data_IF_881587310636
#
_entry.id   IF_881587310636
#
_cell.length_a   1.000
_cell.length_b   1.000
_cell.length_c   1.000
_cell.angle_alpha   90.00
_cell.angle_beta   90.00
_cell.angle_gamma   90.00
#
_symmetry.space_group_name_H-M   'P 1'
#
loop_
_entity.id
_entity.type
_entity.pdbx_description
1 polymer ?
#
# COMPACT_ATOMS: atom_id res chain seq x y z
N UNK A 1 67.92 11.10 20.63
CA UNK A 1 68.36 10.57 18.91
C UNK A 1 66.77 11.35 18.28
N UNK A 2 66.96 12.36 17.20
CA UNK A 2 65.69 12.58 16.75
C UNK A 2 65.93 12.26 15.26
N UNK A 3 64.48 12.00 14.52
CA UNK A 3 64.84 11.04 13.19
C UNK A 3 65.12 12.25 12.02
N UNK A 4 65.53 11.80 11.19
CA UNK A 4 65.50 12.92 10.19
C UNK A 4 64.21 13.25 9.47
N UNK A 5 64.16 14.20 8.79
CA UNK A 5 63.05 15.07 8.63
C UNK A 5 62.40 14.59 7.55
N UNK A 6 63.26 14.10 6.21
CA UNK A 6 63.01 13.23 5.45
C UNK A 6 61.65 11.88 5.77
N UNK A 7 62.50 11.27 6.94
CA UNK A 7 61.67 10.17 7.31
C UNK A 7 60.28 10.23 8.13
N UNK A 8 60.17 11.69 8.80
CA UNK A 8 58.82 11.91 9.17
C UNK A 8 57.71 12.64 7.85
N UNK A 9 58.52 13.43 6.79
CA UNK A 9 57.72 13.70 6.03
C UNK A 9 56.79 12.17 5.08
N UNK A 10 57.60 10.66 4.92
CA UNK A 10 57.00 10.18 4.61
C UNK A 10 56.20 9.25 5.27
N UNK A 11 56.75 9.29 6.37
CA UNK A 11 55.69 8.48 7.55
C UNK A 11 54.28 9.21 7.63
N UNK A 12 54.22 10.61 7.53
CA UNK A 12 52.62 11.36 7.81
C UNK A 12 51.96 10.99 6.36
N UNK A 13 52.80 11.40 5.04
CA UNK A 13 52.12 10.74 3.84
C UNK A 13 51.75 9.68 4.01
N UNK A 14 52.45 8.34 4.26
CA UNK A 14 51.16 7.03 4.36
C UNK A 14 50.94 6.75 4.92
N UNK A 15 50.27 7.70 6.22
CA UNK A 15 49.25 7.19 7.40
C UNK A 15 48.24 8.19 6.32
N UNK A 16 48.19 9.38 5.89
CA UNK A 16 47.39 9.81 5.35
C UNK A 16 46.47 8.94 4.75
N UNK A 17 47.68 8.63 3.30
CA UNK A 17 46.91 8.00 1.81
C UNK A 17 46.15 6.37 2.61
N UNK A 18 46.35 5.78 3.68
CA UNK A 18 45.78 4.87 3.75
C UNK A 18 44.78 4.63 4.94
N UNK A 19 44.70 6.19 5.59
CA UNK A 19 43.25 6.54 5.83
C UNK A 19 42.21 7.22 5.07
N UNK A 20 42.74 7.74 3.80
CA UNK A 20 41.88 8.22 2.71
C UNK A 20 40.88 6.76 1.97
N UNK A 21 42.09 6.48 2.01
CA UNK A 21 41.77 4.56 1.25
C UNK A 21 40.49 4.14 1.85
N UNK A 22 41.03 3.99 3.22
CA UNK A 22 39.77 3.03 3.94
C UNK A 22 38.50 3.87 3.93
N UNK A 23 38.75 4.95 4.37
CA UNK A 23 37.16 5.99 3.91
C UNK A 23 36.41 5.60 2.85
N UNK A 24 37.23 5.69 1.59
CA UNK A 24 36.63 5.40 0.39
C UNK A 24 35.91 4.01 0.05
N UNK A 25 36.77 2.85 0.36
CA UNK A 25 36.38 1.33 0.37
C UNK A 25 35.46 1.19 1.18
N UNK A 26 35.09 1.86 2.75
CA UNK A 26 34.27 1.82 3.27
C UNK A 26 32.75 2.11 3.56
N UNK A 27 33.10 3.71 2.77
CA UNK A 27 31.83 4.37 2.12
C UNK A 27 31.07 3.82 0.15
N UNK A 28 31.59 3.64 0.06
CA UNK A 28 30.93 2.15 -1.25
C UNK A 28 30.43 1.34 -0.91
N UNK A 29 31.46 0.50 0.03
CA UNK A 29 30.58 -0.68 0.33
C UNK A 29 29.68 -0.79 1.19
N UNK A 30 29.50 0.44 1.79
CA UNK A 30 28.39 0.47 2.71
C UNK A 30 27.23 0.88 1.72
N UNK A 31 27.48 1.56 0.52
CA UNK A 31 26.50 2.12 -0.07
C UNK A 31 26.01 0.79 -1.30
N UNK A 32 26.95 0.01 -1.51
CA UNK A 32 26.39 -1.48 -2.16
C UNK A 32 25.74 -2.12 -1.46
N UNK A 33 25.84 -2.18 -0.07
CA UNK A 33 25.52 -3.21 0.93
C UNK A 33 24.22 -2.92 1.32
N UNK A 34 23.96 -1.34 1.65
CA UNK A 34 22.60 -0.58 2.31
C UNK A 34 22.33 0.63 0.99
N UNK A 35 22.35 0.07 -0.71
CA UNK A 35 21.27 0.07 -1.72
C UNK A 35 20.32 -0.56 -1.31
N UNK A 36 19.06 0.22 -0.48
CA UNK A 36 18.28 0.04 0.52
C UNK A 36 17.20 -0.71 -1.11
N UNK A 37 16.82 -1.70 -1.09
CA UNK A 37 15.42 -2.61 -2.00
C UNK A 37 14.57 -1.22 -1.88
N UNK A 38 14.06 -0.41 -2.92
CA UNK A 38 13.62 0.77 -2.91
C UNK A 38 12.18 0.15 -2.61
N UNK A 39 11.33 0.45 -1.36
CA UNK A 39 10.30 -0.08 -1.24
C UNK A 39 9.37 -0.12 -2.59
N UNK A 40 8.99 -0.83 -3.19
CA UNK A 40 8.23 -0.47 -4.28
C UNK A 40 6.98 0.21 -4.03
N UNK A 41 6.31 1.22 -4.48
CA UNK A 41 5.61 2.29 -4.49
C UNK A 41 4.11 0.79 -4.06
N UNK A 42 3.77 1.39 -3.13
CA UNK A 42 2.64 0.72 -2.79
C UNK A 42 1.62 0.34 -2.98
N UNK A 43 1.28 -0.45 -4.24
CA UNK A 43 0.10 -0.40 -4.75
C UNK A 43 -1.09 -0.31 -3.82
N UNK A 44 -2.29 0.28 -4.28
CA UNK A 44 -3.43 0.21 -3.44
C UNK A 44 -4.80 -0.42 -3.99
N UNK A 45 -5.26 -1.33 -3.69
CA UNK A 45 -6.51 -2.45 -4.10
C UNK A 45 -7.52 -1.51 -3.65
N UNK A 46 -8.83 -1.49 -4.44
CA UNK A 46 -9.91 -1.13 -4.49
C UNK A 46 -10.90 -2.45 -4.34
N UNK A 47 -11.55 -2.55 -3.04
CA UNK A 47 -12.09 -3.40 -3.20
C UNK A 47 -13.49 -2.68 -2.80
N UNK A 48 -15.14 -3.41 -3.60
CA UNK A 48 -16.30 -3.64 -3.95
C UNK A 48 -17.12 -5.15 -3.53
N UNK A 49 -17.84 -4.73 -2.40
CA UNK A 49 -18.19 -6.03 -2.10
C UNK A 49 -20.10 -5.86 -2.11
N UNK A 50 -20.68 -6.59 -2.57
CA UNK A 50 -22.36 -6.22 -2.28
C UNK A 50 -22.92 -7.34 -3.30
N UNK A 51 -24.66 -7.49 -2.56
CA UNK A 51 -24.99 -8.52 -3.62
C UNK A 51 -25.38 -8.39 -5.34
N UNK A 52 -25.29 -8.80 -5.88
CA UNK A 52 -25.32 -9.20 -7.59
C UNK A 52 -26.63 -8.05 -8.13
N UNK A 53 -27.63 -7.76 -7.59
CA UNK A 53 -29.02 -7.57 -8.25
C UNK A 53 -29.08 -5.87 -7.44
N UNK A 54 -28.32 -5.38 -6.43
CA UNK A 54 -28.04 -4.06 -5.88
C UNK A 54 -27.35 -3.14 -7.22
N UNK A 55 -28.68 -2.02 -7.22
CA UNK A 55 -27.74 -1.40 -8.47
C UNK A 55 -26.72 -0.60 -7.82
N UNK A 56 -26.66 -0.33 -6.66
CA UNK A 56 -25.65 0.76 -6.21
C UNK A 56 -23.91 -0.20 -6.34
N UNK A 57 -24.56 -1.85 -6.19
CA UNK A 57 -23.52 -2.65 -6.11
C UNK A 57 -22.59 -2.08 -7.11
N UNK A 58 -23.83 -2.95 -8.64
CA UNK A 58 -23.34 -2.79 -9.85
C UNK A 58 -22.65 -1.44 -10.75
N UNK A 59 -23.08 0.23 -9.66
CA UNK A 59 -22.07 1.02 -9.85
C UNK A 59 -21.29 1.59 -9.60
N UNK A 60 -21.02 0.63 -8.35
CA UNK A 60 -19.35 0.69 -7.83
C UNK A 60 -18.41 -0.22 -8.03
N UNK A 61 -19.05 -0.92 -8.51
CA UNK A 61 -17.84 -2.06 -9.60
C UNK A 61 -18.05 -1.63 -10.70
N UNK A 62 -18.87 -1.05 -11.27
CA UNK A 62 -17.74 0.19 -12.63
C UNK A 62 -17.50 1.05 -12.54
N UNK A 63 -17.58 1.84 -11.26
CA UNK A 63 -16.16 3.00 -10.84
C UNK A 63 -15.64 2.43 -10.75
N UNK A 64 -15.07 1.48 -9.63
CA UNK A 64 -13.77 0.84 -9.08
C UNK A 64 -12.90 0.45 -9.95
N UNK A 65 -13.50 -0.28 -11.49
CA UNK A 65 -13.33 -0.74 -12.65
C UNK A 65 -12.78 0.65 -13.36
N UNK A 66 -13.10 1.79 -13.73
CA UNK A 66 -12.96 2.95 -14.01
C UNK A 66 -11.51 3.75 -13.42
N UNK A 67 -11.56 3.44 -12.06
CA UNK A 67 -10.33 3.94 -11.02
C UNK A 67 -9.32 2.83 -11.58
N UNK A 68 -9.24 1.97 -11.36
CA UNK A 68 -7.97 0.72 -11.79
C UNK A 68 -7.39 0.88 -12.97
N UNK A 69 -8.43 1.15 -14.18
CA UNK A 69 -8.03 1.41 -15.27
C UNK A 69 -7.50 2.79 -15.81
N UNK A 70 -7.76 3.75 -14.95
CA UNK A 70 -7.45 5.09 -15.03
C UNK A 70 -6.11 5.67 -14.51
N UNK A 71 -5.71 4.78 -13.50
CA UNK A 71 -4.43 5.17 -12.48
C UNK A 71 -3.71 4.05 -11.86
N UNK A 72 -3.21 3.53 -12.97
CA UNK A 72 -2.40 1.86 -12.97
C UNK A 72 -1.26 2.69 -11.88
N UNK A 73 -0.93 3.20 -11.79
CA UNK A 73 0.64 3.62 -11.15
C UNK A 73 -0.01 4.02 -9.26
N UNK A 74 -0.74 4.33 -8.84
CA UNK A 74 -1.39 4.65 -7.57
C UNK A 74 -2.05 3.58 -7.34
N UNK A 75 -2.84 2.53 -8.03
CA UNK A 75 -3.97 1.66 -7.78
C UNK A 75 -3.45 0.52 -8.75
N UNK A 76 -3.46 -0.55 -7.87
CA UNK A 76 -3.88 -2.13 -8.38
C UNK A 76 -4.69 -2.32 -8.91
N UNK A 77 -5.10 -3.70 -9.40
CA UNK A 77 -6.48 -4.24 -9.73
C UNK A 77 -7.13 -3.77 -8.82
N UNK A 78 -8.78 -3.84 -9.40
CA UNK A 78 -10.16 -3.30 -8.18
C UNK A 78 -10.55 -5.10 -8.40
N UNK A 79 -10.76 -5.61 -6.95
CA UNK A 79 -11.44 -6.54 -6.93
C UNK A 79 -13.02 -6.37 -6.26
N UNK A 80 -13.94 -6.71 -7.27
CA UNK A 80 -15.33 -7.16 -6.92
C UNK A 80 -15.73 -8.47 -6.70
N UNK A 81 -16.56 -8.29 -5.52
CA UNK A 81 -17.35 -9.77 -5.22
C UNK A 81 -18.84 -9.73 -5.03
N UNK A 82 -19.42 -9.98 -5.88
CA UNK A 82 -20.70 -10.17 -5.73
C UNK A 82 -21.17 -11.06 -5.22
N UNK A 83 -22.52 -11.90 -4.21
CA UNK A 83 -22.89 -12.29 -3.66
C UNK A 83 -24.16 -12.55 -3.90
N UNK A 84 -25.23 -13.78 -3.56
CA UNK A 84 -26.68 -13.89 -3.87
C UNK A 84 -27.09 -12.74 -2.57
N UNK A 85 -28.40 -12.05 -2.61
CA UNK A 85 -29.01 -11.65 -1.75
C UNK A 85 -29.44 -11.78 -0.15
N UNK A 86 -29.61 -13.67 -0.47
CA UNK A 86 -29.91 -14.39 0.43
C UNK A 86 -28.05 -14.59 1.65
N UNK A 87 -26.94 -14.83 0.62
CA UNK A 87 -26.07 -15.09 1.01
C UNK A 87 -25.55 -13.69 1.92
N UNK A 88 -25.36 -12.64 1.16
CA UNK A 88 -25.02 -10.95 1.69
C UNK A 88 -25.97 -11.14 2.68
N UNK A 89 -27.37 -11.10 3.38
CA UNK A 89 -28.01 -10.81 4.94
C UNK A 89 -27.98 -11.69 5.83
N UNK A 90 -27.27 -12.73 4.98
CA UNK A 90 -27.49 -13.95 6.34
C UNK A 90 -25.98 -14.16 6.69
N UNK A 91 -24.75 -14.00 6.02
CA UNK A 91 -23.26 -13.97 6.52
C UNK A 91 -22.81 -12.92 6.00
N UNK A 92 -22.69 -12.38 4.58
CA UNK A 92 -21.43 -11.40 4.86
C UNK A 92 -21.76 -9.99 5.22
N UNK A 93 -22.42 -9.53 5.44
CA UNK A 93 -22.41 -8.52 6.03
C UNK A 93 -22.10 -8.33 7.08
N UNK A 94 -22.38 -9.18 8.25
CA UNK A 94 -22.28 -9.21 9.43
C UNK A 94 -20.47 -9.76 9.70
N UNK A 95 -19.78 -10.56 8.76
CA UNK A 95 -18.95 -10.84 8.61
C UNK A 95 -17.71 -8.92 8.20
N UNK A 96 -18.40 -8.34 7.29
CA UNK A 96 -17.74 -7.50 6.96
C UNK A 96 -17.53 -6.07 8.04
N UNK A 97 -18.46 -6.37 8.59
CA UNK A 97 -19.19 -5.66 10.02
C UNK A 97 -18.31 -5.59 11.08
N UNK A 98 -17.96 -7.32 11.60
CA UNK A 98 -17.22 -7.46 12.71
C UNK A 98 -15.74 -6.95 11.77
N UNK A 99 -15.31 -7.46 10.61
CA UNK A 99 -14.23 -7.00 10.19
C UNK A 99 -13.37 -5.91 10.33
N UNK A 100 -14.11 -5.06 9.78
CA UNK A 100 -13.98 -3.11 9.30
C UNK A 100 -14.07 -2.62 10.04
N UNK A 101 -14.06 -1.95 11.48
CA UNK A 101 -14.27 -1.47 12.39
C UNK A 101 -14.82 0.02 11.87
N UNK A 102 -14.30 0.58 11.00
CA UNK A 102 -14.75 1.68 10.43
C UNK A 102 -16.07 1.78 9.97
N UNK A 103 -16.88 0.44 9.27
CA UNK A 103 -17.98 0.32 8.65
C UNK A 103 -19.30 0.42 10.25
N UNK A 104 -18.81 -0.11 10.75
CA UNK A 104 -19.64 -0.58 12.03
C UNK A 104 -19.77 1.50 12.71
N UNK A 105 -18.85 1.84 12.70
CA UNK A 105 -18.18 3.60 13.26
C UNK A 105 -19.21 4.29 12.71
N UNK A 106 -19.45 4.26 11.52
CA UNK A 106 -19.97 4.88 10.29
C UNK A 106 -21.76 4.57 10.06
N UNK A 107 -21.96 3.09 11.27
CA UNK A 107 -23.73 2.93 10.73
C UNK A 107 -23.49 2.02 9.64
N UNK A 108 -22.54 1.82 8.58
CA UNK A 108 -23.06 1.45 7.35
C UNK A 108 -23.28 0.48 7.08
N UNK A 109 -25.18 -0.08 7.05
CA UNK A 109 -25.39 -1.55 7.03
C UNK A 109 -25.69 -2.30 5.48
N UNK A 110 -25.63 -1.40 4.46
CA UNK A 110 -26.09 -1.36 3.12
C UNK A 110 -25.18 -1.86 1.82
N UNK A 111 -25.34 -2.38 0.80
CA UNK A 111 -24.94 -2.94 -0.10
C UNK A 111 -24.61 -1.84 -1.07
N UNK A 112 -23.16 -1.60 -1.56
CA UNK A 112 -22.51 -1.82 -1.31
C UNK A 112 -21.47 -1.45 -0.12
N UNK A 113 -19.91 -2.22 0.31
CA UNK A 113 -19.05 -1.75 1.27
C UNK A 113 -18.09 -2.05 0.20
N UNK A 114 -17.07 -0.52 0.43
CA UNK A 114 -16.43 0.01 -0.45
C UNK A 114 -15.32 0.14 0.08
N UNK A 115 -14.15 -0.43 0.10
CA UNK A 115 -12.78 0.30 1.02
C UNK A 115 -11.20 -0.01 0.27
N UNK A 116 -10.28 0.59 0.67
CA UNK A 116 -8.77 0.55 -0.11
C UNK A 116 -7.95 0.06 1.12
N UNK A 117 -6.68 -0.84 0.38
CA UNK A 117 -5.93 -1.29 1.10
C UNK A 117 -4.80 -1.23 0.39
N UNK A 118 -3.48 -2.23 0.94
CA UNK A 118 -2.45 -2.29 0.13
C UNK A 118 -3.10 -3.69 -0.76
N UNK A 119 -1.92 -3.25 -1.81
CA UNK A 119 -2.84 -4.55 -2.80
C UNK A 119 -1.13 -6.07 -2.35
N UNK A 120 -1.74 -6.32 -1.28
CA UNK A 120 -1.17 -7.85 -0.70
C UNK A 120 -1.84 -9.26 -1.56
N UNK A 121 -1.06 -10.19 -2.02
CA UNK A 121 -1.36 -11.39 -2.80
C UNK A 121 -2.14 -12.43 -1.52
N UNK A 122 -1.93 -11.95 -0.45
CA UNK A 122 -2.08 -13.52 0.94
C UNK A 122 -3.28 -13.01 1.90
N UNK A 123 -3.77 -12.30 2.04
CA UNK A 123 -4.07 -11.93 3.24
C UNK A 123 -5.53 -11.90 3.30
N UNK A 124 -6.32 -12.49 2.39
CA UNK A 124 -7.49 -12.57 2.07
C UNK A 124 -7.81 -14.38 2.19
N UNK A 125 -7.08 -14.92 1.49
CA UNK A 125 -6.96 -16.46 1.47
C UNK A 125 -6.55 -16.87 2.44
N UNK A 126 -5.44 -16.57 3.29
CA UNK A 126 -4.88 -17.39 4.77
C UNK A 126 -5.51 -16.75 6.19
N UNK A 127 -6.08 -15.65 6.45
CA UNK A 127 -6.89 -14.91 7.50
C UNK A 127 -7.29 -13.68 7.06
N UNK A 128 -8.86 -14.04 7.05
CA UNK A 128 -9.94 -12.95 7.08
C UNK A 128 -9.32 -11.43 7.95
N UNK A 129 -9.03 -12.11 9.26
CA UNK A 129 -8.59 -10.57 10.25
C UNK A 129 -7.66 -9.92 9.98
N UNK A 130 -6.39 -10.49 9.04
CA UNK A 130 -4.90 -9.61 8.35
C UNK A 130 -5.86 -9.11 7.49
N UNK A 131 -6.70 -9.06 6.47
CA UNK A 131 -7.04 -9.34 5.60
C UNK A 131 -7.78 -7.55 5.75
N UNK A 132 -8.37 -6.99 6.95
CA UNK A 132 -8.61 -5.29 7.34
C UNK A 132 -8.27 -5.00 8.48
N UNK A 133 -7.19 -5.35 8.63
CA UNK A 133 -6.50 -4.59 9.91
C UNK A 133 -5.60 -3.33 9.33
N UNK A 134 -5.30 -3.11 8.11
CA UNK A 134 -5.17 -1.91 6.83
C UNK A 134 -6.17 -1.43 6.36
N UNK A 135 -7.01 -1.40 6.73
CA UNK A 135 -8.45 -0.69 5.51
C UNK A 135 -8.89 0.57 5.56
N UNK A 136 -9.07 1.46 4.57
CA UNK A 136 -9.30 2.59 4.29
C UNK A 136 -10.77 2.46 4.01
N UNK A 137 -11.67 2.57 4.72
CA UNK A 137 -13.35 2.43 4.51
C UNK A 137 -13.76 3.45 4.34
N UNK A 138 -14.41 3.41 2.54
CA UNK A 138 -15.01 4.56 1.67
C UNK A 138 -16.56 4.62 2.13
N UNK A 139 -17.31 3.66 2.34
CA UNK A 139 -18.63 3.39 2.41
C UNK A 139 -19.21 2.93 1.49
N UNK A 140 -20.83 3.76 1.28
CA UNK A 140 -21.58 2.63 -0.31
C UNK A 140 -21.08 3.77 -1.53
N UNK A 141 -22.23 2.98 -1.77
CA UNK A 141 -22.24 3.80 -3.52
C UNK A 141 -22.12 5.30 -3.66
N UNK A 142 -22.81 6.39 -2.52
CA UNK A 142 -22.43 7.71 -2.84
C UNK A 142 -21.11 8.23 -2.12
N UNK A 143 -20.40 7.69 -1.25
CA UNK A 143 -19.53 8.50 -0.47
C UNK A 143 -18.31 7.57 -1.24
N UNK A 144 -18.66 6.58 -2.38
CA UNK A 144 -17.75 6.31 -3.11
C UNK A 144 -17.31 6.61 -4.34
N UNK A 145 -18.45 7.93 -4.90
CA UNK A 145 -18.48 8.60 -6.12
C UNK A 145 -18.16 9.93 -5.43
N UNK A 146 -18.17 10.29 -4.17
CA UNK A 146 -17.64 11.59 -3.36
C UNK A 146 -16.31 11.24 -3.41
N UNK A 147 -16.01 10.39 -2.83
CA UNK A 147 -14.11 10.14 -2.72
C UNK A 147 -13.88 9.84 -4.05
N UNK A 148 -13.93 9.47 -5.07
CA UNK A 148 -13.83 9.57 -6.44
C UNK A 148 -13.15 11.00 -7.31
N UNK A 149 -14.61 11.76 -6.44
CA UNK A 149 -14.34 13.35 -7.23
C UNK A 149 -13.39 14.04 -6.38
N UNK A 150 -13.00 13.68 -4.99
CA UNK A 150 -12.33 14.56 -3.81
C UNK A 150 -10.42 14.18 -3.83
N UNK A 151 -10.50 12.92 -4.68
CA UNK A 151 -8.98 12.41 -4.42
C UNK A 151 -8.22 12.84 -5.69
N UNK A 152 -7.37 13.28 -4.63
CA UNK A 152 -6.12 13.87 -6.35
C UNK A 152 -5.95 13.42 -7.30
N UNK A 153 -6.46 12.89 -8.46
CA UNK A 153 -6.11 12.49 -9.81
C UNK A 153 -4.90 12.47 -9.81
N UNK A 154 -3.93 11.60 -10.17
CA UNK A 154 -2.46 11.75 -10.12
C UNK A 154 -2.33 11.97 -11.63
N UNK A 155 -1.89 13.37 -11.71
CA UNK A 155 -1.88 14.13 -12.62
C UNK A 155 -1.04 13.23 -13.61
N UNK A 156 -1.80 13.42 -14.78
CA UNK A 156 -1.29 12.88 -16.17
C UNK A 156 0.44 13.59 -17.02
#
# INVERSE_FOLDING_TARGET
>A
MSLPLDRQIARVAFWTTVTLATYFVGTTVYSLLFAAKDPQPRQLCLHVEGFTNCPYFQRSAQLAKAVSDADTDAFGEASTVGWTRDDWQATRKAALWANIPAAKVRGHTTSPFVWVRECSPGDVKKDASVAFEKVHFIGGNDDFHEWNDERPSAKK
#
